data_IF_879312398345
#
_entry.id   IF_879312398345
#
_cell.length_a   1.000
_cell.length_b   1.000
_cell.length_c   1.000
_cell.angle_alpha   90.00
_cell.angle_beta   90.00
_cell.angle_gamma   90.00
#
_symmetry.space_group_name_H-M   'P 1'
#
loop_
_entity.id
_entity.type
_entity.pdbx_description
1 polymer ?
#
# COMPACT_ATOMS: atom_id res chain seq x y z
N UNK A 1 -4.90 -19.40 16.85
CA UNK A 1 -4.79 -17.84 17.60
C UNK A 1 -5.63 -16.89 17.72
N UNK A 2 -6.14 -16.88 19.24
CA UNK A 2 -8.07 -16.23 19.33
C UNK A 2 -7.41 -14.62 18.81
N UNK A 3 -8.04 -13.87 17.89
CA UNK A 3 -8.43 -12.15 18.12
C UNK A 3 -8.65 -11.61 18.95
N UNK A 4 -8.10 -11.14 19.78
CA UNK A 4 -8.61 -10.06 20.88
C UNK A 4 -9.48 -8.48 20.69
N UNK A 5 -10.81 -9.07 20.59
CA UNK A 5 -11.45 -8.24 19.94
C UNK A 5 -11.79 -6.92 20.90
N UNK A 6 -11.74 -5.65 20.69
CA UNK A 6 -11.80 -4.78 21.28
C UNK A 6 -13.04 -3.32 21.21
N UNK A 7 -13.84 -4.44 20.75
CA UNK A 7 -15.30 -3.71 20.14
C UNK A 7 -15.96 -3.03 21.14
N UNK A 8 -15.81 -3.40 22.74
CA UNK A 8 -16.28 -2.45 23.49
C UNK A 8 -15.99 -1.55 24.40
N UNK A 9 -14.31 -1.06 23.57
CA UNK A 9 -13.87 0.11 23.87
C UNK A 9 -14.36 1.39 23.27
N UNK A 10 -15.12 0.77 22.21
CA UNK A 10 -14.87 1.98 21.27
C UNK A 10 -16.65 2.36 21.42
N UNK A 11 -17.58 2.07 22.24
CA UNK A 11 -18.89 1.69 22.55
C UNK A 11 -19.00 3.52 23.43
N UNK A 12 -17.76 4.39 24.22
CA UNK A 12 -18.36 5.13 25.14
C UNK A 12 -17.85 6.54 24.61
N UNK A 13 -17.26 7.07 23.28
CA UNK A 13 -16.36 8.27 23.07
C UNK A 13 -16.77 9.15 22.03
N UNK A 14 -17.90 9.55 21.97
CA UNK A 14 -18.63 10.59 20.85
C UNK A 14 -17.42 11.28 20.60
N UNK A 15 -16.74 11.29 19.29
CA UNK A 15 -15.73 11.72 19.18
C UNK A 15 -14.41 11.23 18.57
N UNK A 16 -14.30 9.84 18.85
CA UNK A 16 -13.38 9.12 18.43
C UNK A 16 -13.72 8.43 16.80
N UNK A 17 -15.27 8.38 17.05
CA UNK A 17 -14.91 7.91 15.63
C UNK A 17 -14.52 9.14 14.68
N UNK A 18 -14.00 10.13 14.45
CA UNK A 18 -13.60 11.06 13.71
C UNK A 18 -12.22 10.72 13.31
N UNK A 19 -11.51 10.38 14.92
CA UNK A 19 -10.00 10.32 14.73
C UNK A 19 -9.84 8.72 13.99
N UNK A 20 -11.12 7.93 14.60
CA UNK A 20 -10.81 6.84 13.67
C UNK A 20 -10.78 6.73 12.67
N UNK A 21 -11.96 7.06 11.84
CA UNK A 21 -11.79 7.66 10.57
C UNK A 21 -10.82 8.35 9.68
N UNK A 22 -10.13 9.28 10.45
CA UNK A 22 -9.03 10.05 10.30
C UNK A 22 -7.54 9.06 10.07
N UNK A 23 -7.72 8.08 10.85
CA UNK A 23 -6.47 7.16 11.34
C UNK A 23 -6.79 6.03 10.09
N UNK A 24 -8.03 5.79 10.04
CA UNK A 24 -8.72 4.61 8.88
C UNK A 24 -8.03 5.22 7.36
N UNK A 25 -8.84 6.29 6.81
CA UNK A 25 -8.22 7.43 5.82
C UNK A 25 -6.62 7.40 5.48
N UNK A 26 -6.27 7.23 6.97
CA UNK A 26 -4.57 7.89 6.93
C UNK A 26 -3.50 6.58 6.66
N UNK A 27 -4.45 4.75 6.80
CA UNK A 27 -4.22 4.12 6.47
C UNK A 27 -4.16 3.54 5.33
N UNK A 28 -5.19 3.80 5.02
CA UNK A 28 -5.64 3.76 3.30
C UNK A 28 -4.95 5.10 2.32
N UNK A 29 -4.78 6.20 2.87
CA UNK A 29 -4.58 7.47 1.96
C UNK A 29 -3.08 7.70 1.73
N UNK A 30 -2.21 6.35 1.95
CA UNK A 30 -0.60 6.62 1.69
C UNK A 30 -0.29 6.16 0.49
N UNK A 31 -0.99 4.86 0.14
CA UNK A 31 -0.99 4.42 -0.93
C UNK A 31 -2.19 3.98 -1.52
N UNK A 32 -2.58 4.62 -2.41
CA UNK A 32 -3.38 3.70 -3.93
C UNK A 32 -2.15 2.60 -4.79
N UNK A 33 -2.02 1.66 -3.66
CA UNK A 33 -0.57 0.88 -4.64
C UNK A 33 -1.03 0.68 -5.78
N UNK A 34 -0.67 0.76 -6.96
CA UNK A 34 -1.30 0.58 -8.20
C UNK A 34 -1.15 -0.97 -7.87
N UNK A 35 -1.91 -1.52 -8.89
CA UNK A 35 -1.65 -3.44 -9.40
C UNK A 35 -1.15 -2.99 -10.60
N UNK A 36 -0.11 -4.17 -10.34
CA UNK A 36 0.20 -4.66 -9.33
C UNK A 36 0.95 -3.99 -8.29
N UNK A 37 0.97 -4.70 -6.52
CA UNK A 37 1.74 -3.85 -5.68
C UNK A 37 2.94 -3.67 -6.26
N UNK A 38 3.80 -2.59 -5.76
CA UNK A 38 5.55 -2.13 -6.36
C UNK A 38 5.74 -1.58 -5.04
N UNK A 39 7.25 -1.48 -5.25
CA UNK A 39 7.83 -0.74 -4.27
C UNK A 39 8.62 -0.10 -5.02
N UNK A 40 9.58 1.33 -4.86
CA UNK A 40 10.67 1.54 -6.09
C UNK A 40 11.71 2.58 -4.61
N UNK A 41 12.67 2.02 -4.68
CA UNK A 41 13.34 2.35 -3.67
C UNK A 41 15.05 3.08 -4.27
N UNK A 42 14.99 4.06 -3.94
CA UNK A 42 16.73 5.00 -4.47
C UNK A 42 17.84 3.94 -3.90
N UNK A 43 18.60 3.87 -4.49
CA UNK A 43 19.98 3.25 -4.29
C UNK A 43 21.47 4.17 -3.74
N UNK A 44 21.17 5.25 -4.93
CA UNK A 44 22.27 6.07 -4.95
C UNK A 44 21.26 7.54 -5.36
N UNK A 45 22.50 8.46 -5.67
CA UNK A 45 22.02 9.76 -6.59
C UNK A 45 20.93 9.62 -7.74
N UNK A 46 21.72 8.34 -8.51
CA UNK A 46 21.01 8.80 -9.97
C UNK A 46 20.45 7.00 -10.14
N UNK A 47 20.01 6.16 -8.96
CA UNK A 47 20.11 4.77 -9.17
C UNK A 47 18.85 4.08 -8.36
N UNK A 48 17.82 3.90 -8.94
CA UNK A 48 16.74 3.34 -8.12
C UNK A 48 16.43 1.61 -8.74
N UNK A 49 15.50 0.89 -7.74
CA UNK A 49 15.02 -0.33 -8.67
C UNK A 49 13.50 -0.35 -7.66
N UNK A 50 13.47 -1.00 -9.15
CA UNK A 50 11.68 -1.47 -8.77
C UNK A 50 11.14 -2.87 -8.33
N UNK A 51 10.73 -2.97 -7.34
CA UNK A 51 10.12 -4.36 -7.41
C UNK A 51 8.78 -4.83 -7.28
N UNK A 52 8.06 -5.53 -8.27
CA UNK A 52 6.72 -5.79 -8.15
C UNK A 52 6.43 -6.68 -8.28
N UNK A 53 5.34 -7.40 -7.55
CA UNK A 53 4.89 -8.73 -7.40
C UNK A 53 3.73 -9.08 -8.86
N UNK A 54 4.22 -9.81 -9.61
CA UNK A 54 4.06 -10.66 -10.61
C UNK A 54 3.30 -12.06 -10.92
N UNK A 55 2.69 -12.69 -9.72
CA UNK A 55 1.95 -13.76 -9.22
C UNK A 55 0.93 -13.96 -10.35
N UNK A 56 1.30 -15.64 -10.70
CA UNK A 56 0.41 -16.18 -11.60
C UNK A 56 1.01 -15.78 -13.24
N UNK A 57 1.92 -15.14 -13.48
CA UNK A 57 2.63 -14.54 -14.65
C UNK A 57 3.82 -15.81 -14.84
N UNK A 58 4.17 -16.31 -15.70
CA UNK A 58 5.45 -16.66 -16.47
C UNK A 58 6.20 -15.57 -16.62
N UNK A 59 7.85 -15.73 -16.68
CA UNK A 59 8.62 -14.94 -17.30
C UNK A 59 8.11 -14.55 -18.60
N UNK A 60 7.80 -15.43 -19.46
CA UNK A 60 7.32 -15.46 -21.05
C UNK A 60 6.03 -14.54 -21.40
N UNK A 61 5.41 -13.88 -20.44
CA UNK A 61 3.88 -13.29 -20.34
C UNK A 61 4.14 -11.81 -19.50
N UNK A 62 5.74 -11.98 -19.33
CA UNK A 62 6.04 -10.49 -19.18
C UNK A 62 7.30 -9.88 -20.37
N UNK A 63 6.37 -7.98 -20.16
CA UNK A 63 7.57 -7.37 -20.77
C UNK A 63 7.50 -5.87 -20.61
N UNK A 64 8.61 -5.37 -20.44
CA UNK A 64 8.92 -3.99 -19.76
C UNK A 64 9.74 -2.90 -20.97
N UNK A 65 8.50 -2.25 -21.07
CA UNK A 65 8.93 -0.89 -21.84
C UNK A 65 9.17 0.67 -21.01
N UNK A 66 9.86 1.02 -21.17
CA UNK A 66 9.93 2.23 -20.65
C UNK A 66 9.96 4.05 -21.67
N UNK A 67 9.14 4.71 -21.32
CA UNK A 67 8.80 5.39 -21.97
C UNK A 67 9.12 6.81 -21.58
N UNK A 68 10.08 8.08 -22.60
CA UNK A 68 10.35 9.39 -21.87
C UNK A 68 9.26 9.82 -21.91
N UNK A 69 8.84 10.31 -20.70
CA UNK A 69 7.82 11.53 -20.35
C UNK A 69 8.84 12.89 -21.12
N UNK A 70 7.83 13.21 -21.86
CA UNK A 70 8.18 15.11 -22.42
C UNK A 70 7.58 15.59 -21.55
#
# INVERSE_FOLDING_TARGET
>A
MNAIDFSPLFRTAIGFDRLARLMDTARTGADAGGYPPYNIEKTSDDSYVLTMAVAGFAEADLDITAHQNT
#
